data_IF_645938056961
#
_entry.id   IF_645938056961
#
_cell.length_a   1.000
_cell.length_b   1.000
_cell.length_c   1.000
_cell.angle_alpha   90.00
_cell.angle_beta   90.00
_cell.angle_gamma   90.00
#
_symmetry.space_group_name_H-M   'P 1'
#
loop_
_entity.id
_entity.type
_entity.pdbx_description
1 polymer ?
#
# COMPACT_ATOMS: atom_id res chain seq x y z
N UNK A 1 -31.54 12.37 -15.78
CA UNK A 1 -30.85 12.80 -17.03
C UNK A 1 -30.97 14.08 -16.80
N UNK A 2 -30.88 15.06 -15.66
CA UNK A 2 -30.78 16.47 -15.53
C UNK A 2 -29.41 17.44 -15.99
N UNK A 3 -28.36 16.33 -15.71
CA UNK A 3 -27.31 16.76 -16.12
C UNK A 3 -26.48 15.76 -17.08
N UNK A 4 -27.01 15.07 -17.01
CA UNK A 4 -26.36 14.02 -18.57
C UNK A 4 -25.68 14.60 -19.61
N UNK A 5 -24.59 14.50 -19.55
CA UNK A 5 -23.81 15.26 -20.90
C UNK A 5 -23.40 14.27 -22.36
N UNK A 6 -23.92 14.74 -23.39
CA UNK A 6 -23.32 13.91 -24.96
C UNK A 6 -22.46 14.86 -25.88
N UNK A 7 -21.77 14.42 -26.86
CA UNK A 7 -20.64 15.25 -26.84
C UNK A 7 -21.61 15.82 -28.24
N UNK A 8 -21.39 17.17 -27.99
CA UNK A 8 -22.08 17.99 -29.02
C UNK A 8 -20.89 19.15 -29.47
N UNK A 9 -21.28 20.08 -30.20
CA UNK A 9 -19.89 21.41 -30.72
C UNK A 9 -19.78 22.53 -29.82
N UNK A 10 -20.64 22.41 -28.46
CA UNK A 10 -20.15 22.99 -27.52
C UNK A 10 -19.01 22.80 -27.09
N UNK A 11 -18.32 23.55 -26.62
CA UNK A 11 -16.96 23.80 -25.56
C UNK A 11 -16.77 22.67 -24.59
N UNK A 12 -15.96 21.59 -24.71
CA UNK A 12 -15.98 20.48 -23.53
C UNK A 12 -15.75 21.41 -21.93
N UNK A 13 -16.21 21.15 -20.81
CA UNK A 13 -16.19 21.33 -19.37
C UNK A 13 -15.83 19.87 -18.67
N UNK A 14 -14.94 19.32 -18.08
CA UNK A 14 -15.01 17.75 -17.75
C UNK A 14 -14.34 18.12 -16.75
N UNK A 15 -15.24 17.55 -15.48
CA UNK A 15 -14.26 16.85 -13.88
C UNK A 15 -14.82 15.44 -13.61
N UNK A 16 -13.81 15.07 -13.42
CA UNK A 16 -13.71 13.68 -12.61
C UNK A 16 -13.79 13.95 -10.96
N UNK A 17 -14.77 13.12 -10.28
CA UNK A 17 -14.34 13.31 -9.17
C UNK A 17 -12.90 12.62 -8.64
N UNK A 18 -12.37 13.35 -7.65
CA UNK A 18 -12.01 12.57 -6.75
C UNK A 18 -12.66 11.07 -5.96
N UNK A 19 -12.73 10.03 -6.16
CA UNK A 19 -13.36 8.95 -5.98
C UNK A 19 -13.31 8.66 -4.49
N UNK A 20 -14.48 8.69 -3.47
CA UNK A 20 -13.95 8.58 -1.79
C UNK A 20 -14.03 7.50 -2.17
N UNK A 21 -13.26 7.08 -0.69
CA UNK A 21 -12.95 5.26 -0.46
C UNK A 21 -14.44 4.73 -0.22
N UNK A 22 -14.73 3.63 -0.40
CA UNK A 22 -15.78 3.02 0.04
C UNK A 22 -15.87 2.24 1.44
N UNK A 23 -15.19 3.18 2.39
CA UNK A 23 -15.06 2.90 3.60
C UNK A 23 -15.65 3.21 4.64
N UNK A 24 -17.07 3.97 4.15
CA UNK A 24 -18.01 4.60 5.02
C UNK A 24 -18.70 5.83 4.67
N UNK A 25 -19.14 6.41 5.16
CA UNK A 25 -19.69 7.56 4.76
C UNK A 25 -18.79 8.69 4.42
N UNK A 26 -19.51 10.11 3.65
CA UNK A 26 -19.17 10.96 3.69
C UNK A 26 -19.08 11.98 4.46
N UNK A 27 -17.71 12.48 5.00
CA UNK A 27 -17.40 13.62 5.98
C UNK A 27 -17.23 15.11 5.12
N UNK A 28 -17.34 15.85 6.17
CA UNK A 28 -17.21 17.31 5.81
C UNK A 28 -15.89 17.83 4.74
N UNK A 29 -14.87 17.00 4.72
CA UNK A 29 -13.75 17.23 4.18
C UNK A 29 -13.98 16.95 2.79
N UNK A 30 -14.99 16.10 2.30
CA UNK A 30 -15.62 15.08 1.07
C UNK A 30 -17.01 16.35 0.98
N UNK A 31 -17.71 16.80 1.39
CA UNK A 31 -18.45 17.92 1.03
C UNK A 31 -17.82 19.32 0.45
N UNK A 32 -16.53 19.82 1.48
CA UNK A 32 -15.94 20.67 0.97
C UNK A 32 -15.33 20.87 -0.41
N UNK A 33 -14.61 19.52 -1.25
CA UNK A 33 -14.07 19.29 -2.35
C UNK A 33 -15.44 19.51 -3.14
N UNK A 34 -16.45 18.46 -2.83
CA UNK A 34 -17.23 18.55 -4.10
C UNK A 34 -18.45 19.63 -3.90
N UNK A 35 -18.37 20.60 -3.23
CA UNK A 35 -19.37 21.85 -3.06
C UNK A 35 -18.32 22.65 -4.09
N UNK A 36 -16.89 22.84 -4.10
CA UNK A 36 -16.15 23.62 -4.97
C UNK A 36 -16.08 23.09 -6.59
N UNK A 37 -16.22 21.90 -6.71
CA UNK A 37 -16.23 20.99 -8.24
C UNK A 37 -17.74 21.02 -8.67
N UNK A 38 -18.82 21.42 -7.74
CA UNK A 38 -20.22 21.70 -8.22
C UNK A 38 -20.21 23.09 -8.57
N UNK A 39 -19.93 23.62 -8.03
CA UNK A 39 -19.88 24.70 -8.42
C UNK A 39 -19.36 25.59 -9.79
N UNK A 40 -18.04 24.91 -9.74
CA UNK A 40 -17.74 24.89 -10.99
C UNK A 40 -18.32 24.34 -12.32
N UNK A 41 -18.69 23.28 -12.16
CA UNK A 41 -19.47 22.55 -12.87
C UNK A 41 -20.89 23.37 -13.07
N UNK A 42 -21.26 23.88 -12.63
CA UNK A 42 -22.23 24.34 -12.80
C UNK A 42 -22.22 25.88 -13.24
N UNK A 43 -20.92 26.79 -13.08
CA UNK A 43 -20.55 27.99 -13.63
C UNK A 43 -20.32 27.60 -15.22
N UNK A 44 -19.61 26.46 -15.69
CA UNK A 44 -19.64 26.24 -17.10
C UNK A 44 -20.79 25.84 -17.67
N UNK A 45 -21.40 25.24 -16.95
CA UNK A 45 -23.04 25.64 -17.99
C UNK A 45 -24.09 26.36 -17.72
N UNK A 46 -23.67 27.59 -17.44
CA UNK A 46 -24.44 28.57 -17.28
C UNK A 46 -23.67 29.27 -18.51
N UNK A 47 -22.04 29.78 -18.18
CA UNK A 47 -21.28 29.88 -19.53
C UNK A 47 -21.83 29.09 -21.36
N UNK A 48 -22.84 27.87 -21.24
CA UNK A 48 -23.44 27.52 -22.04
C UNK A 48 -21.85 26.16 -22.85
N UNK A 49 -21.48 25.57 -21.73
CA UNK A 49 -20.00 24.63 -21.86
C UNK A 49 -20.97 23.27 -21.98
N UNK A 50 -20.44 22.38 -22.46
CA UNK A 50 -20.79 20.96 -22.30
C UNK A 50 -20.32 20.68 -20.95
N UNK A 51 -20.55 20.59 -20.10
CA UNK A 51 -20.17 20.11 -18.77
C UNK A 51 -20.46 19.04 -17.95
N UNK A 52 -19.37 17.94 -18.35
CA UNK A 52 -19.42 16.74 -17.90
C UNK A 52 -18.77 16.44 -16.44
N UNK A 53 -19.23 15.93 -15.34
CA UNK A 53 -18.65 16.03 -13.65
C UNK A 53 -18.96 14.12 -13.72
N UNK A 54 -18.02 13.46 -13.68
CA UNK A 54 -18.31 12.05 -13.79
C UNK A 54 -18.23 11.74 -12.30
N UNK A 55 -18.87 11.17 -11.54
CA UNK A 55 -19.04 10.35 -10.09
C UNK A 55 -18.20 9.50 -10.41
N UNK A 56 -18.13 8.80 -8.95
CA UNK A 56 -17.59 7.49 -8.92
C UNK A 56 -17.27 7.13 -7.27
N UNK A 57 -16.62 6.07 -7.32
CA UNK A 57 -15.88 5.12 -6.06
C UNK A 57 -14.91 4.69 -6.06
N UNK A 58 -14.06 4.75 -5.28
CA UNK A 58 -12.81 4.02 -5.07
C UNK A 58 -12.89 2.63 -4.27
N UNK A 59 -12.49 1.28 -4.83
CA UNK A 59 -11.99 0.46 -3.52
C UNK A 59 -11.17 0.35 -2.72
N UNK A 60 -10.27 1.42 -2.66
CA UNK A 60 -9.35 1.97 -1.57
C UNK A 60 -8.91 0.67 -0.89
N UNK A 61 -7.99 -0.46 -1.27
CA UNK A 61 -7.94 -1.72 -1.38
C UNK A 61 -7.47 -2.22 0.24
N UNK A 62 -6.40 -1.23 0.65
CA UNK A 62 -5.92 -1.73 2.04
C UNK A 62 -7.21 -0.87 3.08
N UNK A 63 -7.78 -0.16 3.29
CA UNK A 63 -8.34 0.88 4.22
C UNK A 63 -10.11 -0.28 3.97
N UNK A 64 -10.37 -0.58 2.85
CA UNK A 64 -11.36 -1.89 2.92
C UNK A 64 -11.38 -3.20 3.61
N UNK A 65 -10.46 -3.66 3.46
CA UNK A 65 -9.87 -5.18 3.78
C UNK A 65 -9.57 -4.61 5.34
N UNK A 66 -9.18 -3.78 5.99
CA UNK A 66 -8.68 -3.27 7.20
C UNK A 66 -10.61 -3.13 7.98
N UNK A 67 -11.67 -2.37 7.21
CA UNK A 67 -12.82 -2.40 7.72
C UNK A 67 -13.18 -4.27 7.85
N UNK A 68 -13.44 -4.58 6.61
CA UNK A 68 -13.85 -6.37 6.23
C UNK A 68 -13.48 -7.31 7.71
N UNK A 69 -12.14 -6.96 7.73
CA UNK A 69 -11.27 -7.57 8.67
C UNK A 69 -12.17 -7.34 10.41
N UNK A 70 -11.96 -6.02 10.60
CA UNK A 70 -12.64 -6.04 11.50
C UNK A 70 -14.50 -6.58 11.70
N UNK A 71 -15.07 -6.54 10.83
CA UNK A 71 -16.37 -6.62 10.78
C UNK A 71 -16.30 -8.59 11.26
N UNK A 72 -15.45 -8.89 10.54
CA UNK A 72 -15.29 -10.46 10.59
C UNK A 72 -14.93 -10.82 11.66
N UNK A 73 -14.04 -10.18 12.94
CA UNK A 73 -13.45 -10.02 13.67
C UNK A 73 -14.70 -10.24 15.16
N UNK A 74 -15.49 -8.92 14.79
CA UNK A 74 -16.77 -9.11 15.28
C UNK A 74 -17.15 -10.48 15.84
N UNK A 75 -17.46 -11.08 14.57
CA UNK A 75 -18.04 -12.31 14.31
C UNK A 75 -17.54 -13.42 14.70
N UNK A 76 -16.47 -12.95 15.19
CA UNK A 76 -15.69 -14.30 15.68
C UNK A 76 -14.72 -15.08 14.69
N UNK A 77 -14.71 -14.17 13.20
CA UNK A 77 -14.28 -14.50 12.33
C UNK A 77 -12.54 -14.20 11.85
N UNK A 78 -11.98 -15.33 11.91
CA UNK A 78 -10.38 -14.88 11.83
C UNK A 78 -10.23 -14.55 10.03
N UNK A 79 -9.15 -14.08 9.19
CA UNK A 79 -9.09 -13.32 8.00
C UNK A 79 -8.06 -14.86 7.45
N UNK A 80 -7.15 -15.09 8.85
CA UNK A 80 -6.48 -16.27 8.58
C UNK A 80 -7.05 -17.88 8.05
N UNK A 81 -8.74 -17.83 8.28
CA UNK A 81 -9.32 -19.12 8.49
C UNK A 81 -9.86 -19.27 7.44
N UNK A 82 -9.86 -17.91 6.46
CA UNK A 82 -10.90 -18.25 4.80
C UNK A 82 -9.40 -17.97 3.47
N UNK A 83 -10.53 -18.93 2.92
CA UNK A 83 -9.73 -19.08 1.56
C UNK A 83 -9.64 -17.28 1.32
N UNK A 84 -9.03 -17.07 -0.29
CA UNK A 84 -8.85 -16.02 -1.22
C UNK A 84 -10.54 -15.76 -1.29
N UNK A 85 -11.19 -16.54 -2.73
CA UNK A 85 -12.76 -16.28 -2.90
C UNK A 85 -12.87 -16.21 -1.26
N UNK A 86 -13.80 -16.65 -0.54
CA UNK A 86 -14.60 -16.49 0.40
C UNK A 86 -14.26 -14.87 0.67
N UNK A 87 -12.98 -14.42 1.41
CA UNK A 87 -12.47 -13.46 1.72
C UNK A 87 -12.90 -12.37 0.62
N UNK A 88 -12.55 -12.68 -0.77
CA UNK A 88 -13.30 -11.63 -1.63
C UNK A 88 -14.97 -11.27 -1.77
N UNK A 89 -15.88 -12.80 -1.27
CA UNK A 89 -17.07 -12.43 -1.40
C UNK A 89 -17.57 -11.61 0.09
N UNK A 90 -16.90 -11.71 0.84
CA UNK A 90 -17.10 -10.67 2.45
C UNK A 90 -16.49 -9.19 1.90
N UNK A 91 -15.31 -9.17 1.27
CA UNK A 91 -14.94 -7.37 0.34
C UNK A 91 -16.30 -6.82 -0.27
N UNK A 92 -16.49 -7.94 -1.40
CA UNK A 92 -17.69 -7.55 -2.38
C UNK A 92 -18.98 -7.14 -1.71
N UNK A 93 -19.58 -8.22 -0.64
CA UNK A 93 -20.75 -7.34 -0.12
C UNK A 93 -20.56 -6.10 0.94
N UNK A 94 -18.94 -6.03 1.70
CA UNK A 94 -19.02 -4.54 1.72
C UNK A 94 -18.83 -3.20 0.88
N UNK A 95 -18.48 -3.38 -0.23
CA UNK A 95 -18.35 -2.85 -0.96
C UNK A 95 -20.08 -2.10 -1.58
N UNK A 96 -20.47 -3.23 -1.92
CA UNK A 96 -22.09 -3.29 -2.16
C UNK A 96 -22.87 -2.25 -1.61
N UNK A 97 -22.71 -2.70 -0.15
CA UNK A 97 -23.54 -2.07 1.32
C UNK A 97 -23.15 -0.61 1.05
N UNK A 98 -21.92 -0.28 1.32
CA UNK A 98 -21.42 1.17 1.54
C UNK A 98 -20.95 2.29 0.08
N UNK A 99 -20.76 1.67 -1.17
CA UNK A 99 -20.36 2.43 -2.10
C UNK A 99 -22.20 2.97 -2.93
N UNK A 100 -22.88 1.97 -2.47
CA UNK A 100 -24.31 2.59 -2.81
C UNK A 100 -24.73 3.97 -1.74
N UNK A 101 -23.92 3.68 -0.34
CA UNK A 101 -24.74 4.91 0.47
C UNK A 101 -23.61 6.38 -0.26
N UNK A 102 -22.82 5.99 -0.37
CA UNK A 102 -22.02 7.40 -0.65
C UNK A 102 -22.67 8.60 -2.21
N UNK A 103 -23.33 7.35 -2.77
CA UNK A 103 -23.51 8.15 -3.98
C UNK A 103 -25.09 8.45 -3.74
N UNK A 104 -25.84 7.75 -2.59
CA UNK A 104 -27.09 8.26 -2.20
C UNK A 104 -26.80 9.69 -1.67
N UNK A 105 -25.70 9.75 -0.75
CA UNK A 105 -25.16 10.91 -0.04
C UNK A 105 -25.36 12.02 -0.66
N UNK A 106 -24.18 11.80 -1.80
CA UNK A 106 -23.90 12.90 -3.24
C UNK A 106 -25.34 13.32 -3.55
N UNK A 107 -26.13 12.73 -4.04
CA UNK A 107 -27.64 12.84 -4.56
C UNK A 107 -28.18 13.90 -3.75
N UNK A 108 -28.04 13.20 -1.99
CA UNK A 108 -28.65 14.23 -1.49
C UNK A 108 -28.38 15.74 -0.88
N UNK A 109 -27.29 15.87 -1.21
CA UNK A 109 -26.75 17.00 -0.94
C UNK A 109 -26.88 18.04 -2.48
N UNK A 110 -27.36 17.48 -3.20
CA UNK A 110 -27.67 17.89 -4.80
C UNK A 110 -26.58 18.25 -6.00
N UNK A 111 -25.48 17.45 -5.55
CA UNK A 111 -24.16 17.08 -6.56
C UNK A 111 -25.11 17.16 -8.35
N UNK A 112 -24.50 17.69 -9.05
CA UNK A 112 -24.85 17.63 -10.24
C UNK A 112 -23.74 17.04 -11.07
N UNK A 113 -23.62 15.83 -10.84
CA UNK A 113 -23.22 14.74 -11.77
C UNK A 113 -23.33 14.00 -12.89
N UNK A 114 -22.96 13.79 -14.06
CA UNK A 114 -23.52 13.18 -15.25
C UNK A 114 -23.68 11.61 -14.37
N UNK A 115 -24.79 11.86 -13.71
CA UNK A 115 -25.16 9.67 -13.16
C UNK A 115 -24.81 8.69 -13.78
N UNK A 116 -25.38 8.92 -14.78
CA UNK A 116 -25.39 7.76 -15.78
C UNK A 116 -23.64 7.12 -16.27
N UNK A 117 -22.84 8.07 -15.86
CA UNK A 117 -21.39 7.84 -16.27
C UNK A 117 -20.81 7.33 -14.60
N UNK A 118 -21.55 7.26 -13.70
CA UNK A 118 -21.06 6.53 -12.72
C UNK A 118 -19.88 5.37 -12.68
N UNK A 119 -18.80 5.35 -12.03
CA UNK A 119 -17.70 4.35 -12.27
C UNK A 119 -17.25 3.98 -11.17
N UNK A 120 -16.88 2.73 -10.72
CA UNK A 120 -16.50 1.89 -9.69
C UNK A 120 -15.15 1.83 -10.03
N UNK A 121 -13.95 1.96 -9.10
CA UNK A 121 -12.34 1.74 -9.55
C UNK A 121 -12.05 -0.05 -10.01
N UNK A 122 -12.79 -0.57 -9.60
CA UNK A 122 -12.88 -1.93 -9.81
C UNK A 122 -13.86 -2.45 -10.67
N UNK A 123 -14.55 -2.02 -10.97
CA UNK A 123 -15.70 -2.33 -12.41
C UNK A 123 -14.64 -3.12 -13.85
N UNK A 124 -15.78 -3.81 -14.22
CA UNK A 124 -14.64 -4.29 -15.36
C UNK A 124 -13.79 -3.38 -16.81
N UNK A 125 -14.71 -2.65 -17.04
CA UNK A 125 -14.17 -1.94 -17.78
C UNK A 125 -12.70 -1.23 -17.37
N UNK A 126 -12.84 -0.71 -16.27
CA UNK A 126 -11.51 0.09 -15.45
C UNK A 126 -10.14 -1.65 -15.07
N UNK A 127 -11.25 -2.43 -14.91
CA UNK A 127 -9.82 -3.64 -14.80
C UNK A 127 -9.26 -4.29 -15.91
N UNK A 128 -10.38 -4.00 -16.62
CA UNK A 128 -9.48 -4.75 -18.30
C UNK A 128 -9.09 -3.59 -19.04
N UNK A 129 -8.97 -2.22 -18.04
CA UNK A 129 -8.01 -0.92 -19.02
C UNK A 129 -6.80 -0.76 -18.32
N UNK A 130 -7.06 -0.96 -16.75
CA UNK A 130 -5.65 -1.33 -15.88
C UNK A 130 -4.91 -2.24 -16.61
N UNK A 131 -5.33 -3.55 -16.62
CA UNK A 131 -4.23 -4.53 -17.43
C UNK A 131 -4.14 -4.14 -18.64
N UNK A 132 -4.44 -3.66 -19.60
CA UNK A 132 -4.24 -3.25 -20.84
C UNK A 132 -2.81 -2.69 -20.78
N UNK A 133 -3.16 -1.25 -19.82
CA UNK A 133 -1.88 -0.62 -19.92
C UNK A 133 -1.15 -0.27 -18.91
N UNK A 134 -1.07 -1.80 -18.17
CA UNK A 134 0.04 -2.73 -17.23
C UNK A 134 1.25 -2.93 -18.35
N UNK A 135 0.30 -3.86 -19.41
CA UNK A 135 0.77 -5.10 -20.48
C UNK A 135 1.34 -3.95 -21.23
N UNK A 136 0.90 -2.94 -21.95
CA UNK A 136 1.58 -1.86 -22.94
C UNK A 136 2.85 -1.51 -22.44
N UNK A 137 2.97 -0.50 -20.97
CA UNK A 137 3.98 -0.43 -20.26
C UNK A 137 5.36 -1.23 -20.46
N UNK A 138 4.58 -2.26 -19.67
CA UNK A 138 5.63 -3.70 -19.68
C UNK A 138 6.46 -3.87 -21.08
N UNK A 139 5.84 -4.04 -22.09
CA UNK A 139 5.99 -4.08 -23.25
C UNK A 139 7.23 -2.81 -23.84
N UNK A 140 7.24 -1.87 -23.30
CA UNK A 140 7.30 -0.50 -23.44
C UNK A 140 8.78 -0.40 -22.94
N UNK A 141 9.03 -1.87 -21.75
CA UNK A 141 10.46 -1.26 -20.88
C UNK A 141 10.05 -0.78 -20.13
N UNK A 142 9.10 0.25 -19.70
CA UNK A 142 8.92 1.04 -18.70
C UNK A 142 8.51 0.94 -17.47
N UNK A 143 7.87 -0.77 -17.26
CA UNK A 143 8.10 -1.33 -16.17
C UNK A 143 8.86 -2.70 -16.24
N UNK A 144 8.89 -2.86 -14.85
CA UNK A 144 10.20 -3.79 -14.56
C UNK A 144 9.58 -4.46 -12.92
N UNK A 145 10.18 -5.68 -13.57
CA UNK A 145 10.35 -6.30 -11.89
C UNK A 145 11.92 -6.12 -11.07
N UNK A 146 11.75 -5.43 -10.21
CA UNK A 146 12.44 -5.26 -9.12
C UNK A 146 13.00 -5.68 -7.68
N UNK A 147 14.18 -5.62 -6.79
CA UNK A 147 13.81 -5.62 -5.78
C UNK A 147 14.44 -4.41 -5.01
N UNK A 148 13.63 -3.94 -3.90
CA UNK A 148 13.66 -2.42 -3.31
C UNK A 148 13.22 -2.56 -1.98
N UNK A 149 14.21 -2.08 -1.10
CA UNK A 149 13.34 -1.70 0.29
C UNK A 149 12.45 -1.16 0.00
N UNK A 150 11.31 -1.21 0.93
CA UNK A 150 10.19 -0.63 1.45
C UNK A 150 9.84 -0.27 3.00
N UNK A 151 8.92 0.53 3.10
CA UNK A 151 8.26 0.80 4.58
C UNK A 151 7.04 -0.44 4.74
N UNK A 152 7.30 -1.62 5.25
CA UNK A 152 6.82 -2.44 6.02
C UNK A 152 5.73 -2.98 7.39
N UNK A 153 4.15 -2.87 7.17
CA UNK A 153 3.71 -3.04 8.08
C UNK A 153 3.64 -4.85 8.19
N UNK A 154 4.27 -5.10 9.10
CA UNK A 154 4.25 -6.42 9.88
C UNK A 154 2.51 -7.34 10.19
N UNK A 155 2.01 -5.95 10.79
CA UNK A 155 0.62 -6.53 11.07
C UNK A 155 -0.51 -6.20 9.83
N UNK A 156 -0.52 -5.79 9.25
CA UNK A 156 -1.01 -5.43 8.01
C UNK A 156 -0.73 -6.40 6.78
N UNK A 157 0.85 -6.52 6.91
CA UNK A 157 0.86 -7.42 5.86
C UNK A 157 1.07 -6.82 4.77
N UNK A 158 1.43 -5.38 4.42
CA UNK A 158 1.54 -4.74 3.21
C UNK A 158 2.57 -3.96 3.12
N UNK A 159 2.98 -3.01 2.13
CA UNK A 159 3.94 -1.47 1.77
C UNK A 159 3.19 -0.77 2.57
N UNK A 160 3.76 0.13 3.17
CA UNK A 160 3.14 1.36 3.52
C UNK A 160 3.85 2.39 2.54
N UNK A 161 2.84 3.72 1.92
CA UNK A 161 3.56 4.93 1.32
C UNK A 161 4.27 5.57 2.79
N UNK A 162 5.30 6.39 1.81
CA UNK A 162 6.03 7.47 3.03
C UNK A 162 4.91 8.36 3.78
N UNK A 163 4.17 8.67 3.09
CA UNK A 163 3.08 9.44 3.55
C UNK A 163 2.46 8.89 5.25
N UNK A 164 2.08 7.43 5.21
CA UNK A 164 1.73 6.43 6.04
C UNK A 164 2.52 6.36 7.26
N UNK A 165 3.51 6.69 7.17
CA UNK A 165 4.80 6.34 8.03
C UNK A 165 4.77 7.44 8.96
N UNK A 166 4.55 6.90 10.16
CA UNK A 166 4.74 7.46 11.53
C UNK A 166 5.99 7.78 11.95
N UNK A 167 6.92 8.54 11.93
CA UNK A 167 8.38 8.64 12.68
C UNK A 167 8.52 8.73 14.07
N UNK A 168 8.97 8.60 14.98
CA UNK A 168 9.47 8.35 16.43
C UNK A 168 10.58 7.94 16.55
N UNK A 169 11.15 9.31 17.39
CA UNK A 169 12.56 9.48 17.90
C UNK A 169 12.66 8.68 19.16
N UNK A 170 13.60 7.59 19.02
CA UNK A 170 13.93 6.68 19.98
C UNK A 170 15.26 6.91 20.38
N UNK A 171 15.74 7.12 21.65
CA UNK A 171 17.12 6.91 21.86
C UNK A 171 17.59 5.58 22.20
N UNK A 172 18.50 4.95 21.41
CA UNK A 172 19.37 3.37 20.85
C UNK A 172 20.41 3.51 20.94
N UNK A 173 21.37 2.54 21.49
CA UNK A 173 22.83 1.81 21.18
C UNK A 173 22.80 1.46 20.00
N UNK A 174 23.96 1.78 19.11
CA UNK A 174 24.43 1.32 17.48
C UNK A 174 25.36 -0.06 18.31
N UNK A 175 24.97 -1.33 18.01
CA UNK A 175 26.21 -2.12 18.63
C UNK A 175 26.55 -2.75 17.34
N UNK A 176 28.24 -2.95 17.24
CA UNK A 176 29.07 -3.27 16.13
C UNK A 176 29.57 -4.56 16.82
N UNK A 177 29.42 -5.61 16.16
CA UNK A 177 29.93 -6.91 16.32
C UNK A 177 31.19 -7.09 15.45
N UNK A 178 31.87 -7.83 15.69
CA UNK A 178 33.11 -8.06 14.90
C UNK A 178 33.19 -9.45 15.04
N UNK A 179 32.97 -10.34 13.56
CA UNK A 179 33.30 -11.53 13.16
C UNK A 179 34.60 -11.91 12.14
N UNK A 180 35.28 -12.90 13.00
CA UNK A 180 36.58 -13.33 11.82
C UNK A 180 35.87 -14.22 11.06
N UNK A 181 36.67 -13.51 9.56
CA UNK A 181 36.65 -15.16 8.72
C UNK A 181 37.29 -16.14 8.42
N UNK A 182 36.53 -17.28 8.76
CA UNK A 182 37.51 -18.57 8.98
C UNK A 182 37.55 -18.65 7.41
N UNK A 183 38.79 -19.95 7.37
CA UNK A 183 38.58 -20.20 6.23
C UNK A 183 37.54 -21.56 6.28
N UNK A 184 36.92 -21.64 5.98
CA UNK A 184 36.28 -22.75 6.32
C UNK A 184 36.42 -23.82 4.86
N UNK A 185 36.87 -25.15 5.10
CA UNK A 185 37.32 -26.65 4.65
C UNK A 185 35.76 -27.07 4.30
N UNK A 186 34.39 -26.70 4.36
CA UNK A 186 33.31 -27.40 4.16
C UNK A 186 33.12 -28.29 5.57
N UNK A 187 34.02 -28.67 6.68
CA UNK A 187 33.23 -29.47 7.76
C UNK A 187 32.49 -29.05 8.86
N UNK A 188 31.73 -27.96 8.68
CA UNK A 188 30.80 -26.91 9.26
C UNK A 188 31.15 -27.26 10.93
N UNK A 189 32.03 -26.78 11.95
CA UNK A 189 32.12 -27.15 13.05
C UNK A 189 31.71 -26.33 13.56
N UNK A 190 30.24 -26.97 14.04
CA UNK A 190 29.23 -25.78 15.16
C UNK A 190 30.82 -25.76 16.65
N UNK A 191 31.27 -24.60 16.60
CA UNK A 191 31.82 -24.16 17.69
C UNK A 191 30.57 -24.08 19.08
N UNK A 192 31.29 -24.27 20.59
CA UNK A 192 30.68 -24.14 21.82
C UNK A 192 30.33 -22.25 21.76
N UNK A 193 29.54 -21.76 22.31
CA UNK A 193 29.93 -20.55 22.67
C UNK A 193 31.07 -19.90 23.74
N UNK A 194 31.19 -19.01 22.48
CA UNK A 194 32.33 -18.84 23.31
C UNK A 194 34.31 -18.64 22.91
N UNK A 195 34.19 -19.95 21.74
CA UNK A 195 35.41 -20.12 20.96
C UNK A 195 35.45 -19.40 19.84
N UNK A 196 36.73 -18.75 19.61
CA UNK A 196 37.56 -18.09 18.23
C UNK A 196 37.90 -19.43 17.87
N UNK A 197 36.89 -19.24 17.07
CA UNK A 197 37.15 -20.10 15.13
C UNK A 197 38.43 -19.73 14.36
N UNK A 198 39.15 -20.03 14.49
CA UNK A 198 40.05 -19.64 13.49
C UNK A 198 40.20 -18.61 12.72
N UNK A 199 41.49 -17.84 13.08
CA UNK A 199 40.99 -16.11 12.15
C UNK A 199 41.92 -16.65 10.92
N UNK A 200 41.56 -16.07 9.65
CA UNK A 200 42.09 -16.22 8.25
C UNK A 200 43.60 -15.84 8.75
N UNK A 201 44.34 -16.47 7.82
CA UNK A 201 46.06 -15.44 7.66
C UNK A 201 46.10 -14.68 7.37
N UNK A 202 44.83 -13.83 7.20
CA UNK A 202 45.18 -11.86 6.53
C UNK A 202 44.11 -11.62 7.63
N UNK A 203 43.86 -11.93 8.64
CA UNK A 203 42.88 -11.63 9.45
C UNK A 203 41.92 -10.46 8.97
N UNK A 204 41.30 -11.33 8.24
CA UNK A 204 39.90 -10.22 7.63
C UNK A 204 38.95 -10.47 8.68
N UNK A 205 37.81 -9.34 8.97
CA UNK A 205 36.62 -9.18 9.95
C UNK A 205 35.51 -9.05 9.10
N UNK A 206 34.54 -9.29 9.21
CA UNK A 206 33.12 -8.72 9.21
C UNK A 206 32.88 -8.02 9.92
N UNK A 207 31.85 -6.55 10.32
CA UNK A 207 31.67 -5.84 10.82
C UNK A 207 30.44 -5.64 10.77
N UNK A 208 29.10 -5.91 11.81
CA UNK A 208 28.00 -6.07 11.76
C UNK A 208 27.65 -5.05 12.46
N UNK A 209 26.99 -4.42 12.52
CA UNK A 209 26.39 -3.22 13.10
C UNK A 209 24.66 -3.41 13.25
N UNK A 210 24.11 -3.52 14.33
CA UNK A 210 22.57 -3.40 14.78
C UNK A 210 22.36 -2.92 15.74
N UNK A 211 20.86 -2.58 15.87
CA UNK A 211 19.99 -1.72 17.34
C UNK A 211 20.10 -2.35 18.41
N UNK A 212 19.91 -3.70 18.00
CA UNK A 212 19.63 -4.45 18.82
C UNK A 212 20.40 -5.70 18.92
N UNK A 213 20.49 -6.39 20.12
CA UNK A 213 21.20 -7.38 20.42
C UNK A 213 20.53 -8.64 20.33
N UNK A 214 20.70 -9.97 19.86
CA UNK A 214 19.83 -10.63 19.55
C UNK A 214 19.71 -11.37 20.99
N UNK A 215 18.45 -11.86 21.66
CA UNK A 215 18.18 -12.57 22.50
C UNK A 215 17.31 -11.39 23.68
N UNK A 216 16.88 -10.07 22.97
CA UNK A 216 16.37 -9.19 23.74
C UNK A 216 14.36 -9.02 23.67
N UNK A 217 14.57 -9.58 22.56
CA UNK A 217 12.75 -9.65 22.00
C UNK A 217 12.46 -10.79 20.94
N UNK A 218 11.97 -11.30 21.37
CA UNK A 218 10.91 -12.28 19.99
C UNK A 218 9.99 -11.66 19.54
N UNK A 219 10.38 -11.43 17.96
CA UNK A 219 10.46 -10.94 16.56
C UNK A 219 10.51 -9.44 16.99
N UNK A 220 11.78 -8.68 17.20
CA UNK A 220 12.07 -7.40 16.70
C UNK A 220 13.59 -7.78 15.20
N UNK A 221 12.97 -7.01 14.55
CA UNK A 221 13.82 -7.09 13.07
C UNK A 221 15.45 -6.64 13.63
N UNK A 222 16.16 -7.78 12.88
CA UNK A 222 18.00 -7.24 12.69
C UNK A 222 17.69 -7.17 11.34
N UNK A 223 18.47 -5.95 11.18
CA UNK A 223 19.17 -5.11 9.87
C UNK A 223 20.74 -5.50 10.27
N UNK A 224 20.69 -6.19 9.07
CA UNK A 224 22.36 -6.68 9.55
C UNK A 224 23.05 -6.05 7.81
N UNK A 225 24.09 -5.43 8.36
CA UNK A 225 24.90 -4.42 7.39
C UNK A 225 26.50 -5.25 7.47
N UNK A 226 26.54 -6.25 6.58
CA UNK A 226 28.53 -6.43 6.15
C UNK A 226 28.59 -5.50 5.51
N UNK A 227 29.80 -5.31 6.38
CA UNK A 227 30.97 -4.34 5.82
C UNK A 227 32.59 -5.39 5.78
N UNK A 228 32.44 -5.29 4.92
CA UNK A 228 34.26 -6.27 4.80
C UNK A 228 35.25 -5.23 4.65
N UNK A 229 36.18 -5.54 5.62
CA UNK A 229 37.01 -4.42 5.15
C UNK A 229 38.60 -4.88 4.66
N UNK A 230 38.58 -4.43 3.06
CA UNK A 230 39.47 -5.14 2.36
C UNK A 230 38.78 -4.99 0.69
N UNK A 231 38.86 -4.44 0.23
CA UNK A 231 39.23 -4.61 -1.44
C UNK A 231 37.29 -4.84 -1.48
N UNK A 232 36.34 -3.89 -1.03
CA UNK A 232 35.35 -4.17 -1.80
C UNK A 232 34.18 -4.12 -0.92
N UNK A 233 32.91 -3.41 -0.53
CA UNK A 233 31.73 -3.39 0.16
C UNK A 233 31.12 -3.92 -0.58
N UNK A 234 30.33 -5.11 -0.03
CA UNK A 234 29.56 -5.78 -0.24
C UNK A 234 28.33 -5.64 1.36
N UNK A 235 27.52 -4.98 0.91
CA UNK A 235 26.31 -4.97 1.86
C UNK A 235 25.49 -6.08 1.42
N UNK A 236 25.45 -6.95 2.30
CA UNK A 236 24.45 -8.45 2.82
C UNK A 236 23.36 -7.78 3.60
N UNK A 237 22.20 -7.72 3.11
CA UNK A 237 21.01 -7.43 4.15
C UNK A 237 20.16 -8.42 4.34
N UNK A 238 20.12 -8.99 5.38
CA UNK A 238 19.23 -9.79 5.75
C UNK A 238 18.41 -9.29 6.64
N UNK A 239 17.31 -10.07 6.21
CA UNK A 239 15.98 -8.96 6.86
C UNK A 239 15.54 -10.73 7.08
N UNK A 240 15.46 -11.02 8.53
CA UNK A 240 14.34 -12.34 8.86
C UNK A 240 13.30 -11.53 9.73
N UNK A 241 12.16 -12.32 9.18
CA UNK A 241 10.94 -11.92 10.12
C UNK A 241 10.77 -13.13 10.93
N UNK A 242 10.82 -13.12 12.15
CA UNK A 242 10.06 -13.85 13.42
C UNK A 242 8.69 -13.49 13.66
N UNK A 243 7.39 -14.30 13.91
CA UNK A 243 5.90 -14.19 13.86
C UNK A 243 5.96 -13.60 15.06
N UNK A 244 5.13 -12.18 15.13
CA UNK A 244 4.81 -11.25 16.18
C UNK A 244 3.16 -12.00 16.43
N UNK A 245 3.60 -12.86 17.94
CA UNK A 245 1.62 -13.04 18.14
C UNK A 245 1.34 -12.02 18.58
#
# INVERSE_FOLDING_TARGET
HLFSSKPDGRKPYTVVIPPPNVTGVLHMGHMLNETIQDILVRHARMEGKNACWVPGTDHASIATEAKVVNRLAEQGIKKTDLTRDEFLKHAWDWTEEHGGIILKQLRRVGASCDWDRTAFTMDEERSKSVIHVFVDLYRKGLIYRGVRMVNWDPKAKTALSDEEVVYKEEHTKLYYMKYYVSEDDGTGATGEEGEIIHQDEKGRYAVVATTRLFGQVAGDFAVLQLAVAGEGLCILQITRYDNIT
#
